data_IF_332945364695
#
_entry.id   IF_332945364695
#
_cell.length_a   1.000
_cell.length_b   1.000
_cell.length_c   1.000
_cell.angle_alpha   90.00
_cell.angle_beta   90.00
_cell.angle_gamma   90.00
#
_symmetry.space_group_name_H-M   'P 1'
#
loop_
_entity.id
_entity.type
_entity.pdbx_description
1 polymer ?
#
# COMPACT_ATOMS: atom_id res chain seq x y z
N UNK A 1 -14.77 1.23 5.41
CA UNK A 1 -13.67 1.89 4.58
C UNK A 1 -13.10 1.21 3.80
N UNK A 2 -12.43 1.80 2.89
CA UNK A 2 -11.36 1.15 2.13
C UNK A 2 -10.07 1.75 2.21
N UNK A 3 -8.64 1.34 2.37
CA UNK A 3 -7.73 2.04 1.96
C UNK A 3 -6.51 1.40 1.00
N UNK A 4 -5.74 2.10 -0.13
CA UNK A 4 -4.93 1.64 -0.94
C UNK A 4 -4.06 2.09 -0.30
N UNK A 5 -2.55 1.10 -0.01
CA UNK A 5 -1.55 1.23 0.79
C UNK A 5 -0.44 1.06 -0.60
N UNK A 6 -0.23 2.35 -1.04
CA UNK A 6 1.22 2.56 -2.32
C UNK A 6 2.22 2.14 -1.30
N UNK A 7 2.68 1.17 -1.78
CA UNK A 7 4.36 0.63 -1.04
C UNK A 7 4.91 -0.21 -2.50
N UNK A 8 6.58 0.09 -2.52
CA UNK A 8 7.19 -0.95 -2.65
C UNK A 8 7.00 -2.18 -2.84
N UNK A 9 7.20 -3.30 -3.83
CA UNK A 9 7.01 -4.67 -3.21
C UNK A 9 8.60 -5.13 -2.57
N UNK A 10 8.50 -5.99 -1.11
CA UNK A 10 9.54 -6.45 -0.38
C UNK A 10 10.32 -7.11 -1.44
N UNK A 11 11.30 -6.78 -1.72
CA UNK A 11 12.79 -6.98 -2.02
C UNK A 11 13.25 -8.34 -0.57
N UNK A 12 13.64 -9.02 -0.49
CA UNK A 12 14.38 -9.92 0.66
C UNK A 12 14.88 -8.81 1.29
N UNK A 13 15.68 -7.93 1.05
CA UNK A 13 16.80 -7.02 2.30
C UNK A 13 15.90 -5.95 2.27
N UNK A 14 14.91 -5.56 1.65
CA UNK A 14 13.86 -4.13 2.08
C UNK A 14 12.57 -4.28 2.96
N UNK A 15 12.52 -5.36 4.02
CA UNK A 15 10.92 -5.79 4.87
C UNK A 15 10.53 -4.13 5.97
N UNK A 16 9.96 -3.27 5.55
CA UNK A 16 9.49 -2.44 6.39
C UNK A 16 8.99 -3.15 8.10
N UNK A 17 8.95 -2.85 8.86
CA UNK A 17 9.21 -3.36 10.39
C UNK A 17 7.95 -2.85 10.53
N UNK A 18 7.47 -1.56 10.08
CA UNK A 18 6.58 -1.11 10.71
C UNK A 18 4.73 -1.29 10.28
N UNK A 19 5.27 -1.08 8.83
CA UNK A 19 4.09 -1.46 7.93
C UNK A 19 3.35 -2.97 8.20
N UNK A 20 3.46 -3.16 8.47
CA UNK A 20 3.02 -4.86 9.00
C UNK A 20 1.99 -4.76 9.99
N UNK A 21 2.42 -3.87 11.21
CA UNK A 21 1.60 -3.85 12.04
C UNK A 21 0.33 -2.68 12.32
N UNK A 22 1.03 -1.67 11.32
CA UNK A 22 -0.01 -0.66 10.53
C UNK A 22 -0.76 -1.23 10.16
N UNK A 23 -1.00 -2.39 9.00
CA UNK A 23 -2.26 -3.12 8.26
C UNK A 23 -2.52 -4.04 9.46
N UNK A 24 -1.97 -4.70 10.03
CA UNK A 24 -2.93 -5.15 11.35
C UNK A 24 -3.94 -4.30 11.97
N UNK A 25 -3.09 -2.80 12.31
CA UNK A 25 -3.66 -2.13 13.23
C UNK A 25 -5.35 -1.57 12.55
N UNK A 26 -5.11 -1.57 11.37
CA UNK A 26 -5.67 -0.92 10.48
C UNK A 26 -6.78 -1.83 10.45
N UNK A 27 -7.15 -3.12 10.59
CA UNK A 27 -7.98 -4.53 10.01
C UNK A 27 -8.48 -4.19 11.33
N UNK A 28 -8.19 -3.76 12.58
CA UNK A 28 -8.73 -4.59 13.58
C UNK A 28 -9.99 -3.15 14.05
N UNK A 29 -9.61 -1.92 13.80
CA UNK A 29 -10.13 -0.67 13.36
C UNK A 29 -11.32 -1.07 12.42
N UNK A 30 -11.54 -2.38 11.80
CA UNK A 30 -12.58 -2.46 10.67
C UNK A 30 -12.53 -2.10 9.21
N UNK A 31 -11.26 -1.92 9.06
CA UNK A 31 -10.88 -1.08 7.61
C UNK A 31 -10.37 -1.72 7.11
N UNK A 32 -10.55 -2.09 5.61
CA UNK A 32 -10.40 -3.05 4.32
C UNK A 32 -9.50 -2.37 4.19
N UNK A 33 -8.30 -3.10 3.67
CA UNK A 33 -6.54 -2.66 3.64
C UNK A 33 -6.29 -3.69 2.23
N UNK A 34 -5.61 -2.70 1.45
CA UNK A 34 -5.66 -2.84 -0.54
C UNK A 34 -4.33 -2.23 -0.26
N UNK A 35 -2.94 -3.26 -0.31
CA UNK A 35 -1.71 -3.13 -0.46
C UNK A 35 -1.09 -3.07 -2.23
N UNK A 36 -0.69 -2.04 -2.83
CA UNK A 36 -0.84 -1.77 -4.36
C UNK A 36 1.00 -1.74 -4.10
N UNK A 37 1.19 -2.68 -5.16
CA UNK A 37 2.73 -2.61 -5.38
C UNK A 37 2.62 -2.49 -6.76
N UNK A 38 3.38 -0.90 -6.80
CA UNK A 38 3.59 -0.40 -8.03
C UNK A 38 4.40 -0.97 -9.06
N UNK A 39 5.31 -2.03 -8.81
CA UNK A 39 6.04 -2.47 -9.62
C UNK A 39 5.29 -3.76 -10.70
N UNK A 40 4.71 -4.16 -9.70
CA UNK A 40 3.90 -5.29 -10.18
C UNK A 40 2.34 -4.86 -11.30
N UNK A 41 1.75 -3.71 -11.38
CA UNK A 41 1.06 -3.07 -11.96
C UNK A 41 1.33 -1.89 -12.66
N UNK A 42 2.30 -2.19 -13.44
CA UNK A 42 2.39 -0.40 -14.32
C UNK A 42 1.07 -0.29 -15.24
N UNK A 43 0.22 0.04 -14.27
CA UNK A 43 -1.70 0.22 -15.27
C UNK A 43 -1.22 1.81 -15.89
N UNK A 44 -1.36 2.17 -16.83
CA UNK A 44 -2.05 3.25 -17.41
C UNK A 44 -2.56 4.15 -16.89
N UNK A 45 -2.69 5.00 -16.56
CA UNK A 45 -3.02 6.59 -15.44
C UNK A 45 -4.79 6.16 -16.09
N UNK A 46 -5.15 6.44 -17.34
CA UNK A 46 -6.95 6.41 -17.36
C UNK A 46 -7.24 4.90 -17.26
N UNK A 47 -6.81 3.99 -16.72
CA UNK A 47 -7.76 2.75 -16.43
C UNK A 47 -7.71 2.50 -15.17
N UNK A 48 -6.95 3.71 -14.27
CA UNK A 48 -6.95 3.85 -12.51
C UNK A 48 -8.65 4.28 -12.31
N UNK A 49 -9.30 3.21 -11.63
CA UNK A 49 -10.93 4.05 -10.64
C UNK A 49 -10.08 4.05 -9.13
N UNK A 50 -10.84 5.47 -8.68
CA UNK A 50 -10.45 5.19 -7.54
C UNK A 50 -11.09 4.45 -6.59
N UNK A 51 -10.86 3.35 -6.41
CA UNK A 51 -11.69 2.18 -5.95
C UNK A 51 -11.92 2.26 -3.71
N UNK A 52 -10.83 2.95 -3.81
CA UNK A 52 -10.42 3.02 -2.22
C UNK A 52 -10.53 4.63 -1.68
N UNK A 53 -11.05 4.67 -0.36
CA UNK A 53 -11.65 5.86 -0.15
C UNK A 53 -10.74 6.90 0.22
N UNK A 54 -9.30 6.17 0.61
CA UNK A 54 -8.01 6.74 0.88
C UNK A 54 -6.95 6.06 0.13
N UNK A 55 -6.00 7.02 -0.05
CA UNK A 55 -4.67 6.23 -0.53
C UNK A 55 -3.83 6.52 0.05
N UNK A 56 -2.80 5.83 0.80
CA UNK A 56 -1.11 6.13 1.60
C UNK A 56 -0.30 5.79 0.80
N UNK A 57 0.74 6.64 0.79
CA UNK A 57 1.70 6.38 -0.04
C UNK A 57 2.97 6.44 0.99
N UNK A 58 3.88 5.21 0.79
CA UNK A 58 4.58 4.69 1.66
C UNK A 58 6.01 4.69 0.46
N UNK A 59 7.06 6.06 0.28
CA UNK A 59 8.24 5.95 -0.34
C UNK A 59 9.21 5.61 0.18
N UNK A 60 9.80 4.39 -0.25
CA UNK A 60 11.32 4.05 -0.24
C UNK A 60 11.93 5.36 0.37
N UNK A 61 12.62 5.47 1.26
CA UNK A 61 14.04 6.66 1.35
C UNK A 61 15.02 5.75 0.65
N UNK A 62 15.05 6.91 -0.44
CA UNK A 62 16.89 6.48 -0.74
C UNK A 62 17.87 7.34 0.13
N UNK A 63 18.63 6.78 0.25
CA UNK A 63 20.14 6.90 1.04
C UNK A 63 20.45 7.64 0.07
#
# INVERSE_FOLDING_TARGET
MKIGIIMPCHTADRKSLIMPEVVRLLKEYGVQVEVICPEDHLNHLCHLRPVNDLYVLYPIQYN
#
